data_IF_709248680591
#
_entry.id   IF_709248680591
#
_cell.length_a   1.000
_cell.length_b   1.000
_cell.length_c   1.000
_cell.angle_alpha   90.00
_cell.angle_beta   90.00
_cell.angle_gamma   90.00
#
_symmetry.space_group_name_H-M   'P 1'
#
loop_
_entity.id
_entity.type
_entity.pdbx_description
1 polymer ?
#
# COMPACT_ATOMS: atom_id res chain seq x y z
N UNK A 1 -13.20 11.56 0.89
CA UNK A 1 -11.65 12.04 1.68
C UNK A 1 -11.29 13.53 2.12
N UNK A 2 -11.21 14.31 1.37
CA UNK A 2 -10.45 15.55 1.95
C UNK A 2 -11.02 16.67 2.78
N UNK A 3 -12.48 16.31 2.53
CA UNK A 3 -13.30 16.93 3.67
C UNK A 3 -13.53 16.31 5.24
N UNK A 4 -13.28 14.78 5.17
CA UNK A 4 -12.91 14.04 6.14
C UNK A 4 -11.71 14.49 6.69
N UNK A 5 -10.89 14.71 5.95
CA UNK A 5 -9.22 15.07 6.42
C UNK A 5 -9.11 16.17 7.09
N UNK A 6 -9.80 17.18 6.64
CA UNK A 6 -10.70 18.66 7.59
C UNK A 6 -10.81 18.05 8.64
N UNK A 7 -11.88 17.40 8.61
CA UNK A 7 -12.95 17.04 9.89
C UNK A 7 -11.51 16.68 10.95
N UNK A 8 -11.23 15.33 10.59
CA UNK A 8 -10.11 14.96 11.43
C UNK A 8 -9.22 15.95 12.37
N UNK A 9 -8.46 17.01 11.06
CA UNK A 9 -7.56 17.77 11.24
C UNK A 9 -8.28 18.45 12.87
N UNK A 10 -9.64 19.07 12.68
CA UNK A 10 -10.71 19.95 13.85
C UNK A 10 -10.77 19.08 14.67
N UNK A 11 -10.62 17.81 14.38
CA UNK A 11 -11.25 16.77 15.76
C UNK A 11 -9.63 16.89 16.12
N UNK A 12 -8.72 17.01 15.98
CA UNK A 12 -7.38 16.18 16.94
C UNK A 12 -6.55 17.69 16.73
N UNK A 13 -7.11 18.79 16.76
CA UNK A 13 -5.99 20.16 16.56
C UNK A 13 -4.78 20.10 16.04
N UNK A 14 -5.07 19.10 14.34
CA UNK A 14 -4.38 19.27 13.75
C UNK A 14 -2.77 18.60 13.70
N UNK A 15 -3.56 17.24 14.36
CA UNK A 15 -2.17 16.17 14.67
C UNK A 15 -2.53 15.42 13.07
N UNK A 16 -0.86 14.78 12.75
CA UNK A 16 -0.81 14.27 11.60
C UNK A 16 -1.84 12.69 11.20
N UNK A 17 -1.85 12.99 9.71
CA UNK A 17 -2.96 11.71 9.16
C UNK A 17 -2.37 11.20 8.70
N UNK A 18 -2.19 9.80 8.61
CA UNK A 18 -2.11 9.05 7.19
C UNK A 18 -2.77 8.55 6.42
N UNK A 19 -3.34 9.10 5.56
CA UNK A 19 -4.74 8.55 5.06
C UNK A 19 -4.02 7.45 3.13
N UNK A 20 -4.62 6.15 3.58
CA UNK A 20 -4.69 5.40 2.82
C UNK A 20 -6.10 5.13 1.35
N UNK A 21 -5.77 5.61 0.50
CA UNK A 21 -6.59 5.39 -0.68
C UNK A 21 -6.82 3.91 -1.09
N UNK A 22 -7.53 3.10 -0.50
CA UNK A 22 -7.52 2.05 -1.17
C UNK A 22 -8.94 1.82 -2.40
N UNK A 23 -8.46 1.54 -3.21
CA UNK A 23 -9.59 1.76 -4.73
C UNK A 23 -9.32 3.23 -5.71
N UNK A 24 -8.26 3.53 -5.25
CA UNK A 24 -8.07 4.92 -5.72
C UNK A 24 -7.92 4.86 -7.26
N UNK A 25 -7.48 3.69 -8.28
CA UNK A 25 -7.44 3.67 -9.42
C UNK A 25 -8.88 2.88 -10.17
N UNK A 26 -8.87 2.74 -11.23
CA UNK A 26 -9.77 1.82 -11.99
C UNK A 26 -11.17 1.74 -11.37
N UNK A 27 -11.59 0.91 -11.40
CA UNK A 27 -13.24 0.60 -11.04
C UNK A 27 -12.72 0.64 -9.07
N UNK A 28 -12.09 0.85 -8.33
CA UNK A 28 -11.62 0.81 -7.57
C UNK A 28 -11.09 -0.38 -7.07
N UNK A 29 -11.05 -0.76 -5.27
CA UNK A 29 -10.25 -1.93 -4.48
C UNK A 29 -10.72 -3.23 -5.49
N UNK A 30 -9.46 -4.03 -5.76
CA UNK A 30 -9.63 -5.42 -6.30
C UNK A 30 -9.96 -5.02 -8.06
N UNK A 31 -9.75 -4.42 -8.54
CA UNK A 31 -10.05 -3.86 -9.82
C UNK A 31 -8.67 -3.64 -10.55
N UNK A 32 -8.69 -3.77 -11.73
CA UNK A 32 -7.24 -3.82 -12.87
C UNK A 32 -5.69 -3.99 -12.61
N UNK A 33 -5.55 -4.23 -10.91
CA UNK A 33 -3.88 -4.28 -10.29
C UNK A 33 -3.26 -5.64 -11.99
N UNK A 34 -2.09 -5.27 -12.27
CA UNK A 34 -0.96 -3.90 -11.35
C UNK A 34 -1.00 -2.68 -12.08
N UNK A 35 -2.29 -2.11 -12.81
CA UNK A 35 -2.11 -0.74 -13.14
C UNK A 35 -1.82 0.18 -12.32
N UNK A 36 -0.55 0.26 -11.21
CA UNK A 36 -0.50 1.44 -10.75
C UNK A 36 -0.85 3.09 -10.79
N UNK A 37 -0.31 3.03 -12.51
CA UNK A 37 -0.53 4.54 -12.85
C UNK A 37 -1.08 4.29 -14.31
N UNK A 38 -1.62 5.15 -15.05
CA UNK A 38 -2.26 5.40 -16.39
C UNK A 38 -3.71 4.26 -16.52
N UNK A 39 -4.16 3.96 -14.95
CA UNK A 39 -5.89 3.74 -15.43
C UNK A 39 -6.16 4.68 -14.06
N UNK A 40 -6.52 5.76 -13.96
CA UNK A 40 -7.22 6.46 -12.99
C UNK A 40 -8.67 5.81 -12.28
N UNK A 41 -9.46 6.26 -11.34
CA UNK A 41 -10.91 6.04 -11.21
C UNK A 41 -11.47 7.28 -11.57
N UNK A 42 -11.79 7.30 -12.59
CA UNK A 42 -12.31 8.74 -13.81
C UNK A 42 -13.71 9.00 -12.50
N UNK A 43 -14.48 8.06 -12.17
CA UNK A 43 -15.64 8.05 -11.49
C UNK A 43 -15.62 8.52 -9.93
N UNK A 44 -14.39 8.54 -9.56
CA UNK A 44 -13.61 8.91 -8.13
C UNK A 44 -13.14 10.58 -8.35
N UNK A 45 -13.12 10.87 -9.82
CA UNK A 45 -12.42 12.42 -10.39
C UNK A 45 -10.87 11.90 -11.02
N UNK A 46 -10.35 11.36 -11.10
CA UNK A 46 -9.31 11.21 -11.50
C UNK A 46 -8.02 11.31 -10.99
N UNK A 47 -6.73 11.25 -11.85
CA UNK A 47 -5.63 12.57 -11.07
C UNK A 47 -5.68 13.38 -11.06
N UNK A 48 -6.84 14.11 -11.66
CA UNK A 48 -6.80 15.91 -11.23
C UNK A 48 -7.25 15.89 -9.63
N UNK A 49 -8.46 15.04 -9.38
CA UNK A 49 -8.90 14.98 -7.80
C UNK A 49 -8.05 14.57 -6.58
N UNK A 50 -7.36 13.47 -7.25
CA UNK A 50 -6.66 12.73 -6.42
C UNK A 50 -5.25 13.64 -6.56
N UNK A 51 -4.71 14.30 -7.22
CA UNK A 51 -3.53 15.29 -7.15
C UNK A 51 -3.88 16.58 -6.13
N UNK A 52 -5.23 17.06 -5.83
CA UNK A 52 -6.12 18.18 -5.40
C UNK A 52 -6.53 17.53 -4.45
N UNK A 53 -6.32 16.47 -3.75
CA UNK A 53 -6.48 16.06 -2.62
C UNK A 53 -5.10 15.75 -1.80
N UNK A 54 -4.01 15.10 -2.40
CA UNK A 54 -3.03 15.73 -1.74
C UNK A 54 -2.36 16.92 -1.19
N UNK A 55 -2.36 17.74 -2.60
CA UNK A 55 -1.46 19.11 -2.17
C UNK A 55 -2.19 20.12 -1.09
N UNK A 56 -3.83 19.47 -1.41
CA UNK A 56 -4.62 20.60 -0.56
C UNK A 56 -4.73 19.90 1.04
N UNK A 57 -4.78 18.57 1.07
CA UNK A 57 -4.47 17.29 2.57
C UNK A 57 -3.29 17.97 3.11
N UNK A 58 -2.49 18.30 2.39
CA UNK A 58 -0.76 18.49 3.15
C UNK A 58 -1.20 20.13 3.92
N UNK A 59 -1.86 20.81 3.59
CA UNK A 59 -2.23 21.97 4.33
C UNK A 59 -2.83 21.24 5.77
N UNK A 60 -3.07 19.96 6.64
CA UNK A 60 -3.57 19.81 6.90
C UNK A 60 -2.98 18.37 7.71
N UNK A 61 -2.04 18.50 7.80
CA UNK A 61 -0.84 17.81 8.44
C UNK A 61 -1.42 15.98 7.66
N UNK A 62 -1.89 16.43 6.31
CA UNK A 62 -2.17 14.62 5.92
C UNK A 62 -1.00 14.27 5.33
N UNK A 63 -0.51 13.17 5.15
CA UNK A 63 0.20 12.53 4.01
C UNK A 63 -1.01 11.71 3.43
N UNK A 64 -0.62 10.91 1.75
CA UNK A 64 -1.41 10.12 1.51
C UNK A 64 -0.72 9.24 1.06
N UNK A 65 -1.40 7.66 0.90
CA UNK A 65 -0.68 6.94 0.38
C UNK A 65 -1.98 5.46 -0.60
N UNK A 66 -1.49 5.33 -1.18
CA UNK A 66 -2.34 4.46 -1.93
C UNK A 66 -2.15 2.81 -2.09
N UNK A 67 -3.03 1.88 -2.04
CA UNK A 67 -3.25 0.67 -2.28
C UNK A 67 -3.12 -0.21 -3.55
N UNK A 68 -1.72 -0.79 -3.37
CA UNK A 68 -1.47 -1.67 -4.67
C UNK A 68 -1.27 -2.85 -4.10
N UNK A 69 -1.54 -3.56 -5.57
CA UNK A 69 -0.90 -5.67 -5.49
C UNK A 69 0.18 -5.79 -6.77
N UNK A 70 1.03 -6.09 -6.15
CA UNK A 70 1.80 -6.92 -7.27
C UNK A 70 2.58 -8.30 -6.99
N UNK A 71 1.59 -8.56 -6.98
CA UNK A 71 1.20 -10.61 -6.70
C UNK A 71 0.18 -10.84 -7.59
N UNK A 72 -0.75 -10.24 -7.89
CA UNK A 72 -2.14 -10.87 -8.80
C UNK A 72 -2.31 -9.70 -9.94
N UNK A 73 -2.96 -9.63 -10.40
CA UNK A 73 -2.97 -9.20 -12.11
C UNK A 73 -4.75 -9.82 -12.39
N UNK A 74 -5.51 -8.96 -12.56
CA UNK A 74 -6.69 -8.94 -13.71
C UNK A 74 -6.58 -8.88 -15.44
N UNK A 75 -7.40 -9.76 -16.10
CA UNK A 75 -7.38 -9.20 -17.42
C UNK A 75 -7.45 -8.09 -17.91
N UNK A 76 -8.02 -7.56 -17.21
CA UNK A 76 -8.95 -6.10 -17.44
C UNK A 76 -8.04 -5.12 -17.08
N UNK A 77 -6.89 -5.07 -16.90
CA UNK A 77 -5.63 -4.56 -16.52
C UNK A 77 -4.86 -4.33 -17.55
N UNK A 78 -4.78 -2.87 -17.88
CA UNK A 78 -4.16 -2.39 -19.20
C UNK A 78 -2.53 -3.08 -19.22
N UNK A 79 -1.97 -3.19 -18.28
CA UNK A 79 -0.69 -3.82 -18.23
C UNK A 79 -0.61 -5.66 -18.27
N UNK A 80 -1.63 -6.15 -18.46
CA UNK A 80 -1.88 -7.25 -18.42
C UNK A 80 -1.45 -7.68 -19.94
N UNK A 81 -0.35 -9.02 -19.42
CA UNK A 81 -0.12 -9.79 -20.54
C UNK A 81 -0.28 -11.16 -20.24
N UNK A 82 -0.21 -12.60 -20.88
CA UNK A 82 -0.18 -13.58 -20.77
C UNK A 82 1.66 -14.11 -20.19
N UNK A 83 2.30 -13.50 -20.28
CA UNK A 83 3.83 -13.58 -19.92
C UNK A 83 4.23 -13.16 -18.40
N UNK A 84 3.21 -12.18 -18.31
CA UNK A 84 3.39 -11.93 -16.81
C UNK A 84 2.81 -12.53 -15.77
N UNK A 85 1.91 -14.19 -16.44
CA UNK A 85 0.96 -14.25 -15.34
C UNK A 85 1.24 -16.03 -15.94
N UNK A 86 1.98 -16.31 -16.81
CA UNK A 86 1.74 -17.60 -16.94
C UNK A 86 0.69 -18.48 -16.95
N UNK A 87 -0.31 -18.10 -17.13
CA UNK A 87 -2.06 -18.66 -17.13
C UNK A 87 -2.08 -19.16 -16.16
N UNK A 88 -1.55 -19.36 -14.94
CA UNK A 88 -2.07 -19.44 -13.64
C UNK A 88 -2.85 -18.76 -12.99
N UNK A 89 -4.44 -19.17 -13.01
CA UNK A 89 -5.79 -18.68 -12.60
C UNK A 89 -6.01 -19.14 -10.98
N UNK A 90 -4.91 -19.08 -10.33
CA UNK A 90 -5.14 -19.45 -8.82
C UNK A 90 -5.60 -18.25 -7.88
N UNK A 91 -5.64 -17.39 -8.39
CA UNK A 91 -5.55 -15.99 -7.42
C UNK A 91 -6.81 -15.99 -6.72
N UNK A 92 -7.08 -14.70 -5.77
CA UNK A 92 -8.58 -14.37 -5.59
C UNK A 92 -9.39 -13.94 -6.57
N UNK A 93 -10.67 -14.59 -6.25
CA UNK A 93 -12.33 -14.60 -7.37
C UNK A 93 -12.74 -13.51 -6.20
N UNK A 94 -13.29 -12.57 -7.30
CA UNK A 94 -14.58 -11.98 -6.58
C UNK A 94 -15.03 -11.23 -7.52
N UNK A 95 -14.98 -9.66 -8.00
CA UNK A 95 -15.22 -9.41 -9.12
C UNK A 95 -15.24 -9.62 -10.25
N UNK A 96 -13.63 -10.14 -10.35
CA UNK A 96 -13.24 -11.13 -11.40
C UNK A 96 -12.03 -11.96 -11.09
N UNK A 97 -12.20 -13.30 -11.77
CA UNK A 97 -10.51 -13.86 -11.81
C UNK A 97 -9.27 -13.41 -11.88
N UNK A 98 -8.58 -13.18 -10.43
CA UNK A 98 -7.22 -12.90 -10.35
C UNK A 98 -6.00 -13.94 -10.87
N UNK A 99 -4.97 -13.77 -11.72
CA UNK A 99 -4.02 -14.35 -12.13
C UNK A 99 -2.53 -13.82 -11.21
N UNK A 100 -1.75 -14.85 -10.73
CA UNK A 100 -0.63 -15.10 -10.07
C UNK A 100 0.41 -13.93 -10.84
N UNK A 101 1.38 -13.03 -10.42
CA UNK A 101 2.62 -12.49 -11.03
C UNK A 101 3.12 -13.41 -10.98
N UNK A 102 4.57 -13.59 -12.42
CA UNK A 102 5.74 -13.87 -11.87
C UNK A 102 6.46 -12.63 -11.42
N UNK A 103 6.66 -12.25 -10.19
CA UNK A 103 7.47 -11.31 -9.47
C UNK A 103 9.03 -11.51 -9.24
N UNK A 104 9.16 -12.62 -9.96
CA UNK A 104 10.70 -12.67 -10.26
C UNK A 104 10.77 -11.95 -11.54
N UNK A 105 10.27 -12.62 -12.59
CA UNK A 105 10.49 -11.85 -14.02
C UNK A 105 9.90 -10.29 -13.84
N UNK A 106 9.18 -10.61 -13.65
CA UNK A 106 8.37 -8.79 -13.58
C UNK A 106 9.30 -8.03 -12.66
N UNK A 107 10.20 -8.12 -11.42
CA UNK A 107 11.13 -7.35 -10.77
C UNK A 107 12.35 -7.45 -11.90
N UNK A 108 12.45 -8.66 -12.49
CA UNK A 108 13.53 -8.77 -13.38
C UNK A 108 13.96 -8.03 -14.46
N UNK A 109 12.73 -7.87 -15.18
CA UNK A 109 12.74 -7.28 -16.44
C UNK A 109 12.22 -5.87 -15.97
N UNK A 110 12.14 -5.20 -14.76
CA UNK A 110 11.63 -3.74 -14.45
C UNK A 110 10.55 -3.87 -14.80
N UNK A 111 9.56 -4.16 -15.62
CA UNK A 111 8.37 -3.99 -15.96
C UNK A 111 7.28 -3.46 -14.52
N UNK A 112 7.54 -3.88 -13.61
CA UNK A 112 6.85 -3.61 -12.09
C UNK A 112 7.72 -1.92 -12.06
N UNK A 113 8.65 -2.19 -12.00
CA UNK A 113 9.43 -0.50 -12.02
C UNK A 113 8.87 0.42 -12.63
N UNK A 114 8.30 -0.03 -14.21
CA UNK A 114 7.61 1.27 -15.14
C UNK A 114 5.98 1.21 -14.85
N UNK A 115 6.03 0.81 -13.88
CA UNK A 115 4.34 0.59 -13.50
C UNK A 115 4.23 1.95 -12.34
N UNK A 116 5.56 1.58 -11.41
CA UNK A 116 5.43 2.49 -10.49
C UNK A 116 5.77 4.04 -10.92
N UNK A 117 7.19 3.88 -12.13
CA UNK A 117 7.04 4.86 -12.57
C UNK A 117 6.18 5.87 -13.04
N UNK A 118 4.96 5.52 -13.57
CA UNK A 118 4.07 5.69 -14.01
C UNK A 118 3.08 6.34 -12.92
N UNK A 119 2.90 5.91 -11.73
CA UNK A 119 2.36 6.02 -10.40
C UNK A 119 2.93 7.39 -10.60
N UNK A 120 4.34 7.40 -9.89
CA UNK A 120 4.33 8.78 -9.64
C UNK A 120 4.67 9.80 -10.80
N UNK A 121 4.65 9.64 -11.96
CA UNK A 121 4.29 10.44 -12.81
C UNK A 121 2.91 11.33 -12.82
N UNK A 122 2.28 10.06 -12.55
CA UNK A 122 0.21 11.14 -12.58
C UNK A 122 0.13 11.38 -11.07
N UNK A 123 0.46 10.59 -10.13
CA UNK A 123 0.14 11.27 -8.92
C UNK A 123 1.41 11.36 -7.42
N UNK A 124 1.87 12.74 -8.05
CA UNK A 124 3.43 13.07 -7.34
C UNK A 124 3.36 13.36 -5.81
N UNK A 125 2.21 13.51 -5.71
CA UNK A 125 1.99 13.80 -4.05
C UNK A 125 1.64 12.53 -3.11
N UNK A 126 1.61 11.17 -3.72
CA UNK A 126 1.10 10.24 -3.21
C UNK A 126 2.99 9.79 -2.18
N UNK A 127 2.80 9.73 -1.29
CA UNK A 127 4.01 9.61 -0.52
C UNK A 127 4.44 8.08 -0.04
N UNK A 128 3.52 7.31 0.14
CA UNK A 128 3.31 5.76 0.63
C UNK A 128 2.83 4.90 -0.98
N UNK A 129 3.58 3.74 -0.82
CA UNK A 129 2.45 2.87 -1.52
C UNK A 129 2.33 1.31 -0.56
N UNK A 130 1.28 1.23 -0.12
CA UNK A 130 0.81 -0.38 0.31
C UNK A 130 0.68 -0.66 -0.68
N UNK A 131 1.90 -2.12 -0.45
CA UNK A 131 2.12 -3.07 -0.68
C UNK A 131 1.18 -3.95 -0.48
N UNK A 132 -0.67 -4.78 -1.06
CA UNK A 132 -0.92 -5.57 -0.57
C UNK A 132 -0.37 -7.26 -1.19
N UNK A 133 -0.90 -8.30 -0.07
CA UNK A 133 -0.62 -9.97 -0.42
C UNK A 133 0.44 -10.04 -0.85
N UNK A 134 1.67 -9.55 -0.89
CA UNK A 134 3.24 -9.52 -1.47
C UNK A 134 4.03 -11.22 -0.60
N UNK A 135 3.93 -11.96 -2.01
CA UNK A 135 4.43 -13.19 -1.58
C UNK A 135 5.59 -13.74 -1.36
N UNK A 136 6.46 -12.80 -2.11
CA UNK A 136 8.01 -13.04 -2.13
C UNK A 136 8.87 -12.52 -1.31
N UNK A 137 9.82 -13.08 -0.71
CA UNK A 137 10.89 -12.58 0.50
C UNK A 137 12.61 -12.68 0.26
N UNK A 138 12.85 -11.76 0.70
CA UNK A 138 14.35 -11.74 0.68
C UNK A 138 14.84 -10.65 -1.02
N UNK A 139 15.40 -11.27 -1.36
CA UNK A 139 16.28 -9.90 -3.00
C UNK A 139 15.17 -9.74 -3.57
N UNK A 140 13.89 -10.54 -4.02
CA UNK A 140 12.80 -9.59 -4.43
C UNK A 140 11.95 -8.73 -3.74
N UNK A 141 11.35 -8.78 -2.55
CA UNK A 141 11.08 -7.69 -1.49
C UNK A 141 11.86 -6.56 -1.52
N UNK A 142 13.43 -6.94 -1.22
CA UNK A 142 14.71 -5.90 -0.59
C UNK A 142 14.88 -5.06 -1.55
N UNK A 143 15.00 -5.42 -3.06
CA UNK A 143 15.04 -5.20 -4.13
C UNK A 143 13.70 -4.37 -4.97
N UNK A 144 12.93 -4.64 -4.80
CA UNK A 144 11.52 -3.32 -5.11
C UNK A 144 11.66 -2.39 -4.09
N UNK A 145 11.42 -2.79 -2.69
CA UNK A 145 11.34 -1.79 -1.86
C UNK A 145 12.99 -0.76 -1.91
N UNK A 146 13.79 -1.43 -2.18
CA UNK A 146 14.87 -0.22 -2.73
C UNK A 146 14.91 0.07 -4.13
N UNK A 147 14.47 0.03 -5.07
CA UNK A 147 13.93 0.97 -6.18
C UNK A 147 12.77 1.48 -5.93
N UNK A 148 11.86 1.73 -5.42
CA UNK A 148 10.81 2.40 -4.82
C UNK A 148 11.06 3.98 -3.47
N UNK A 149 11.78 3.50 -3.18
CA UNK A 149 12.83 4.69 -2.00
C UNK A 149 13.24 5.33 -3.33
N UNK A 150 14.01 4.62 -4.17
CA UNK A 150 14.82 5.67 -5.27
C UNK A 150 13.81 6.38 -5.71
N UNK A 151 12.60 6.10 -6.14
CA UNK A 151 11.79 6.85 -6.50
C UNK A 151 10.87 7.39 -5.63
N UNK A 152 11.40 7.84 -4.33
CA UNK A 152 10.68 8.57 -3.13
C UNK A 152 9.60 8.19 -2.49
N UNK A 153 9.03 6.63 -2.97
CA UNK A 153 8.32 6.31 -1.92
C UNK A 153 8.75 5.57 -0.95
N UNK A 154 7.67 5.51 0.26
CA UNK A 154 7.47 4.69 1.37
C UNK A 154 7.20 3.96 0.99
N UNK A 155 7.44 2.83 1.66
CA UNK A 155 6.54 1.17 1.57
C UNK A 155 6.00 0.98 3.24
N UNK A 156 4.78 1.08 2.74
CA UNK A 156 3.85 -0.21 3.83
C UNK A 156 3.28 -1.22 3.25
N UNK A 157 3.05 -2.57 4.04
CA UNK A 157 2.17 -3.76 3.34
C UNK A 157 1.24 -3.93 4.70
N UNK A 158 1.07 -5.06 4.23
CA UNK A 158 -0.33 -5.74 4.64
C UNK A 158 0.62 -6.83 6.08
N UNK A 159 1.12 -7.43 5.88
CA UNK A 159 2.32 -8.74 6.66
C UNK A 159 3.15 -8.12 7.49
N UNK A 160 3.30 -7.22 8.58
CA UNK A 160 4.89 -7.30 9.17
C UNK A 160 5.76 -7.71 8.88
N UNK A 161 6.04 -8.87 9.05
CA UNK A 161 7.17 -9.51 8.46
C UNK A 161 7.70 -9.56 6.64
N UNK A 162 6.79 -8.86 6.01
CA UNK A 162 7.52 -8.26 4.45
C UNK A 162 7.84 -7.23 4.69
N UNK A 163 9.02 -7.16 3.94
CA UNK A 163 9.35 -6.08 3.41
C UNK A 163 10.33 -5.50 4.68
N UNK A 164 10.80 -6.19 5.64
CA UNK A 164 11.50 -6.59 6.61
C UNK A 164 12.58 -5.24 6.52
N UNK A 165 12.69 -4.51 7.76
CA UNK A 165 13.77 -3.25 7.21
C UNK A 165 13.35 -1.93 6.62
N UNK A 166 12.32 -1.81 5.95
CA UNK A 166 11.68 -0.98 4.99
C UNK A 166 10.13 -0.87 4.88
N UNK A 167 9.27 -1.60 5.42
CA UNK A 167 8.32 -1.34 5.18
C UNK A 167 7.93 -0.02 6.44
N UNK A 168 7.42 0.36 6.78
CA UNK A 168 6.85 1.83 7.85
C UNK A 168 5.80 1.54 8.80
N UNK A 169 4.88 0.60 7.93
CA UNK A 169 3.52 0.52 8.43
C UNK A 169 3.21 -1.08 7.75
N UNK A 170 2.32 -1.67 9.14
CA UNK A 170 1.65 -2.84 8.79
C UNK A 170 0.42 -2.86 9.23
N UNK A 171 -0.94 -3.54 8.15
CA UNK A 171 -2.28 -3.58 8.53
C UNK A 171 -2.21 -4.59 9.49
N UNK A 172 -1.69 -5.82 9.41
CA UNK A 172 -2.55 -7.11 10.36
C UNK A 172 -1.39 -6.57 11.80
N UNK A 173 -0.69 -5.37 11.78
CA UNK A 173 0.07 -4.85 12.92
C UNK A 173 -0.97 -4.01 13.68
N UNK A 174 -1.48 -2.78 13.22
CA UNK A 174 -2.35 -2.18 13.15
C UNK A 174 -3.54 -2.67 13.44
N UNK A 175 -3.85 -3.16 12.55
CA UNK A 175 -5.43 -3.47 12.66
C UNK A 175 -5.44 -5.12 14.09
N UNK A 176 -6.17 -4.61 15.18
CA UNK A 176 -6.40 -5.43 16.46
C UNK A 176 -7.42 -7.00 16.05
N UNK A 177 -7.98 -6.62 15.26
CA UNK A 177 -8.76 -7.77 14.69
C UNK A 177 -8.63 -9.12 13.38
N UNK A 178 -7.12 -8.43 12.77
CA UNK A 178 -7.20 -9.38 11.97
C UNK A 178 -5.71 -10.45 12.05
N UNK A 179 -5.68 -11.28 11.86
CA UNK A 179 -4.57 -12.63 11.94
C UNK A 179 -4.65 -13.51 12.87
N UNK A 180 -5.41 -13.26 14.03
CA UNK A 180 -5.40 -13.24 15.29
C UNK A 180 -4.12 -13.40 16.23
N UNK A 181 -3.19 -14.46 16.99
CA UNK A 181 -2.64 -14.11 17.91
C UNK A 181 -1.23 -14.28 17.45
N UNK A 182 -1.27 -15.50 16.40
CA UNK A 182 0.51 -15.59 15.55
C UNK A 182 0.46 -14.96 14.00
N UNK A 183 -0.67 -14.06 13.78
CA UNK A 183 -0.02 -13.26 12.69
C UNK A 183 -0.13 -11.75 12.98
N UNK A 184 0.74 -11.27 13.40
CA UNK A 184 0.38 -9.71 14.17
C UNK A 184 1.87 -9.02 13.99
N UNK A 185 2.16 -8.10 14.64
CA UNK A 185 3.10 -7.23 14.57
C UNK A 185 4.90 -8.11 15.05
N UNK A 186 5.76 -7.60 14.61
CA UNK A 186 7.27 -8.11 14.87
C UNK A 186 7.23 -8.63 16.70
N UNK A 187 7.84 -9.88 16.79
CA UNK A 187 7.69 -9.84 17.83
C UNK A 187 9.12 -10.32 18.52
N UNK A 188 10.17 -8.98 18.62
CA UNK A 188 11.37 -8.89 18.71
C UNK A 188 11.62 -7.62 19.67
N UNK A 189 12.34 -8.01 20.62
CA UNK A 189 12.61 -6.50 21.47
C UNK A 189 13.96 -6.22 21.13
N UNK A 190 14.84 -6.96 20.85
CA UNK A 190 15.84 -6.47 19.85
C UNK A 190 15.47 -5.39 19.01
N UNK A 191 14.92 -6.03 17.33
CA UNK A 191 14.46 -5.10 16.41
C UNK A 191 13.28 -4.07 16.30
N UNK A 192 12.92 -4.14 17.55
CA UNK A 192 11.89 -2.93 18.08
C UNK A 192 12.12 -2.00 19.08
N UNK A 193 13.52 -2.51 19.49
CA UNK A 193 14.51 -1.53 20.48
C UNK A 193 15.02 -0.74 19.46
N UNK A 194 15.25 -1.13 18.13
CA UNK A 194 16.20 -0.16 17.35
C UNK A 194 15.47 0.56 16.59
N UNK A 195 14.24 0.35 16.06
CA UNK A 195 13.40 0.77 15.14
C UNK A 195 11.96 0.96 15.57
N UNK A 196 11.70 1.14 16.62
CA UNK A 196 10.31 1.50 17.57
C UNK A 196 9.73 2.70 16.85
N UNK A 197 10.47 3.59 17.10
CA UNK A 197 10.34 5.45 16.71
C UNK A 197 10.36 5.34 15.05
N UNK A 198 11.02 4.21 14.03
CA UNK A 198 10.71 4.71 12.74
C UNK A 198 9.38 3.95 12.22
N UNK A 199 8.83 3.24 12.86
CA UNK A 199 8.01 2.47 11.88
C UNK A 199 7.03 1.63 12.99
N UNK A 200 5.51 1.07 11.94
CA UNK A 200 4.15 1.25 12.56
C UNK A 200 4.24 -0.38 12.89
N UNK A 201 4.61 -1.31 12.88
CA UNK A 201 4.68 -2.89 12.64
C UNK A 201 4.50 -3.53 13.73
N UNK A 202 4.72 -3.65 15.18
CA UNK A 202 4.43 -3.82 16.45
C UNK A 202 3.40 -4.23 17.04
N UNK A 203 3.48 -5.27 17.78
CA UNK A 203 2.43 -5.75 18.86
C UNK A 203 2.43 -4.70 19.92
N UNK A 204 1.30 -4.84 20.25
CA UNK A 204 0.78 -3.80 21.55
C UNK A 204 1.85 -4.10 22.54
N UNK A 205 2.50 -3.11 23.30
CA UNK A 205 3.53 -3.49 24.48
C UNK A 205 2.82 -2.62 25.64
N UNK A 206 3.16 -3.07 26.66
CA UNK A 206 2.88 -2.42 27.98
C UNK A 206 3.11 -1.03 28.43
N UNK A 207 4.38 -0.98 28.15
CA UNK A 207 5.37 0.20 27.79
C UNK A 207 5.46 1.33 26.43
N UNK A 208 6.40 0.41 25.44
CA UNK A 208 5.96 1.31 23.83
C UNK A 208 4.50 1.93 23.93
N UNK A 209 3.52 1.19 24.07
CA UNK A 209 2.06 0.81 23.45
C UNK A 209 2.35 0.28 22.18
N UNK A 210 1.67 0.71 20.99
CA UNK A 210 2.01 0.59 19.61
C UNK A 210 0.71 1.05 18.90
N UNK A 211 0.58 0.96 17.42
CA UNK A 211 -0.07 1.66 16.69
C UNK A 211 -1.37 0.49 16.81
N UNK A 212 -2.60 1.21 16.95
CA UNK A 212 -4.30 0.61 16.60
C UNK A 212 -5.20 1.96 15.54
N UNK A 213 -5.29 1.28 14.42
CA UNK A 213 -6.58 1.66 13.37
C UNK A 213 -7.46 1.19 14.01
N UNK A 214 -8.53 2.28 13.22
CA UNK A 214 -9.95 2.00 13.18
C UNK A 214 -10.85 3.19 12.15
N UNK A 215 -11.01 2.65 11.55
CA UNK A 215 -11.53 3.35 9.75
C UNK A 215 -13.33 3.67 10.63
N UNK A 216 -13.24 4.88 9.31
CA UNK A 216 -14.92 5.50 8.83
C UNK A 216 -15.28 6.21 7.59
N UNK A 217 -14.44 5.39 7.03
CA UNK A 217 -14.82 5.58 5.60
C UNK A 217 -15.02 4.32 4.69
N UNK A 218 -15.25 3.47 4.78
CA UNK A 218 -15.91 2.06 4.14
C UNK A 218 -15.17 0.62 4.38
N UNK A 219 -13.89 0.46 4.93
CA UNK A 219 -12.99 -0.42 5.07
C UNK A 219 -13.27 -0.94 6.33
N UNK A 220 -13.18 -2.44 5.97
CA UNK A 220 -13.43 -3.66 7.10
C UNK A 220 -12.62 -4.46 6.78
#
# INVERSE_FOLDING_TARGET
>A
TLDNTKRISMATDNLGQWVLEKGYASEGHDSAHPDYGGNENVRAGGWKDLNRLTRTGAGYNADFAVHVNATEAYAQAKTFTEDMVEGQPDGWDWLNQAYHIDQRKDLGTGAVLDRFKQLRKDAPGIKTVYIDAYYSSGWLADGLAAELRKMGFEVATEWAYKFEGSSVWSHWAADKNYGGATNKGINSNIVRFIANADRDVWNVDPLLGGASVVEFEGWT
#
